data_IF_263225650325
#
_entry.id   IF_263225650325
#
_cell.length_a   1.000
_cell.length_b   1.000
_cell.length_c   1.000
_cell.angle_alpha   90.00
_cell.angle_beta   90.00
_cell.angle_gamma   90.00
#
_symmetry.space_group_name_H-M   'P 1'
#
loop_
_entity.id
_entity.type
_entity.pdbx_description
1 polymer ?
#
# COMPACT_ATOMS: atom_id res chain seq x y z
N UNK A 1 28.27 -29.07 37.53
CA UNK A 1 28.12 -29.08 36.10
C UNK A 1 26.65 -28.94 35.77
N UNK A 2 25.73 -27.66 35.61
CA UNK A 2 24.10 -28.12 35.92
C UNK A 2 24.75 -28.10 34.06
N UNK A 3 23.12 -29.09 33.31
CA UNK A 3 22.86 -28.65 32.30
C UNK A 3 22.02 -27.61 31.88
N UNK A 4 22.76 -26.62 31.43
CA UNK A 4 21.65 -25.79 31.12
C UNK A 4 20.67 -25.75 29.74
N UNK A 5 19.72 -26.35 30.01
CA UNK A 5 18.66 -26.47 28.55
C UNK A 5 18.44 -25.18 28.26
N UNK A 6 18.90 -25.33 26.55
CA UNK A 6 19.08 -24.36 25.35
C UNK A 6 17.53 -25.21 24.96
N UNK A 7 16.79 -23.76 25.06
CA UNK A 7 15.38 -24.14 24.43
C UNK A 7 15.42 -23.85 22.79
N UNK A 8 14.58 -24.70 22.00
CA UNK A 8 14.71 -24.53 20.75
C UNK A 8 13.69 -23.22 19.85
N UNK A 9 14.54 -23.05 18.89
CA UNK A 9 13.31 -21.77 18.57
C UNK A 9 12.04 -22.26 17.73
N UNK A 10 11.42 -23.69 17.72
CA UNK A 10 10.16 -24.30 17.72
C UNK A 10 9.83 -23.80 19.01
N UNK A 11 9.98 -23.57 20.69
CA UNK A 11 9.72 -23.90 21.63
C UNK A 11 9.80 -22.13 22.28
N UNK A 12 10.20 -21.79 21.84
CA UNK A 12 9.89 -19.73 22.00
C UNK A 12 8.87 -19.27 20.93
N UNK A 13 8.45 -19.90 19.95
CA UNK A 13 7.60 -19.80 18.86
C UNK A 13 6.61 -20.31 19.70
N UNK A 14 6.06 -21.25 19.77
CA UNK A 14 5.25 -21.87 20.41
C UNK A 14 4.79 -20.73 21.51
N UNK A 15 5.34 -20.66 22.52
CA UNK A 15 5.40 -20.04 23.89
C UNK A 15 5.41 -18.91 23.39
N UNK A 16 5.19 -17.71 22.12
CA UNK A 16 4.91 -16.55 21.87
C UNK A 16 3.62 -16.51 21.44
N UNK A 17 3.10 -18.03 20.73
CA UNK A 17 1.41 -17.99 20.80
C UNK A 17 1.17 -18.42 21.37
N UNK A 18 1.27 -19.09 22.58
CA UNK A 18 0.44 -19.09 23.84
C UNK A 18 0.39 -18.00 24.79
N UNK A 19 1.10 -16.98 24.50
CA UNK A 19 1.29 -15.72 25.39
C UNK A 19 0.26 -15.12 25.00
N UNK A 20 0.39 -14.76 23.73
CA UNK A 20 -0.79 -13.89 22.82
C UNK A 20 -2.07 -14.65 22.85
N UNK A 21 -2.84 -15.55 22.93
CA UNK A 21 -3.64 -16.27 23.16
C UNK A 21 -4.75 -15.95 24.41
N UNK A 22 -4.00 -15.70 25.54
CA UNK A 22 -4.69 -14.96 26.82
C UNK A 22 -5.07 -15.81 27.56
N UNK A 23 -4.69 -17.48 27.73
CA UNK A 23 -6.19 -17.79 28.50
C UNK A 23 -5.39 -19.12 28.78
N UNK A 24 -4.48 -19.27 29.81
CA UNK A 24 -4.22 -20.31 30.43
C UNK A 24 -5.10 -20.34 31.67
N UNK A 25 -6.27 -20.71 32.33
CA UNK A 25 -6.65 -20.57 33.21
C UNK A 25 -5.24 -21.51 34.54
N UNK A 26 -4.93 -20.35 35.26
CA UNK A 26 -4.79 -20.83 36.71
C UNK A 26 -3.01 -21.15 36.66
N UNK A 27 -2.23 -21.39 35.64
CA UNK A 27 -0.83 -21.61 35.60
C UNK A 27 0.16 -19.62 35.53
N UNK A 28 0.54 -19.44 36.67
CA UNK A 28 1.64 -18.27 36.81
C UNK A 28 2.48 -18.92 35.90
N UNK A 29 2.87 -18.28 34.37
CA UNK A 29 4.38 -18.17 33.86
C UNK A 29 5.22 -18.01 34.54
N UNK A 30 6.41 -18.45 34.78
CA UNK A 30 7.71 -18.10 35.59
C UNK A 30 8.01 -16.89 34.77
N UNK A 31 8.46 -15.86 35.32
CA UNK A 31 9.22 -14.12 35.43
C UNK A 31 10.25 -14.39 34.32
N UNK A 32 11.15 -15.72 34.46
CA UNK A 32 11.99 -15.98 34.17
C UNK A 32 11.90 -16.18 32.13
N UNK A 33 10.79 -16.74 32.19
CA UNK A 33 10.13 -16.89 30.29
C UNK A 33 9.39 -15.49 29.61
N UNK A 34 8.90 -14.92 31.09
CA UNK A 34 8.81 -13.66 30.05
C UNK A 34 9.52 -12.59 29.74
N UNK A 35 10.61 -12.33 30.24
CA UNK A 35 11.78 -11.97 30.30
C UNK A 35 12.64 -12.02 29.17
N UNK A 36 12.90 -13.61 28.92
CA UNK A 36 13.26 -13.98 27.83
C UNK A 36 12.33 -14.00 26.23
N UNK A 37 10.93 -14.22 26.37
CA UNK A 37 10.28 -13.91 25.26
C UNK A 37 10.57 -12.05 24.95
N UNK A 38 10.38 -11.19 26.23
CA UNK A 38 10.75 -10.03 25.98
C UNK A 38 12.18 -9.62 25.23
N UNK A 39 13.10 -10.33 25.71
CA UNK A 39 14.44 -10.15 25.15
C UNK A 39 14.38 -10.49 23.31
N UNK A 40 13.92 -11.80 23.22
CA UNK A 40 13.58 -12.16 21.88
C UNK A 40 12.81 -11.51 21.35
N UNK A 41 11.78 -11.08 21.34
CA UNK A 41 11.04 -10.17 20.49
C UNK A 41 11.61 -8.78 20.27
N UNK A 42 12.32 -8.06 21.34
CA UNK A 42 13.21 -7.46 21.16
C UNK A 42 13.91 -7.00 19.91
N UNK A 43 14.88 -8.21 20.21
CA UNK A 43 16.08 -8.74 19.29
C UNK A 43 15.67 -9.28 17.74
N UNK A 44 14.01 -9.68 17.66
CA UNK A 44 13.45 -9.96 16.32
C UNK A 44 12.90 -8.29 15.60
N UNK A 45 13.27 -7.43 16.12
CA UNK A 45 12.51 -6.53 16.30
C UNK A 45 13.51 -5.24 15.92
N UNK A 46 14.77 -5.42 16.24
CA UNK A 46 16.13 -4.51 16.00
C UNK A 46 16.41 -5.30 14.46
N UNK A 47 16.31 -6.47 14.27
CA UNK A 47 16.69 -7.37 13.40
C UNK A 47 16.00 -7.20 12.14
N UNK A 48 14.85 -6.78 12.23
CA UNK A 48 13.71 -6.11 11.14
C UNK A 48 13.91 -5.16 11.14
N UNK A 49 14.34 -3.78 11.72
CA UNK A 49 14.32 -2.60 11.82
C UNK A 49 16.19 -2.48 11.02
N UNK A 50 16.87 -3.12 11.32
CA UNK A 50 18.42 -3.46 10.61
C UNK A 50 18.04 -4.05 8.92
N UNK A 51 17.28 -4.76 8.81
CA UNK A 51 16.99 -5.60 7.45
C UNK A 51 15.70 -4.38 6.77
N UNK A 52 15.03 -3.44 7.49
CA UNK A 52 14.38 -2.12 6.75
C UNK A 52 15.40 -1.05 6.48
N UNK A 53 16.11 -0.90 6.99
CA UNK A 53 17.42 0.37 6.79
C UNK A 53 18.24 -0.23 5.51
N UNK A 54 18.47 -1.34 5.51
CA UNK A 54 19.40 -2.19 4.01
C UNK A 54 18.56 -1.92 2.90
N UNK A 55 17.17 -1.99 2.91
CA UNK A 55 16.46 -2.33 1.81
C UNK A 55 16.31 -0.61 1.60
N UNK A 56 16.38 0.66 2.86
CA UNK A 56 16.44 1.39 1.94
C UNK A 56 17.64 1.73 1.66
N UNK A 57 18.83 2.00 1.85
CA UNK A 57 19.97 1.87 1.67
C UNK A 57 19.89 1.41 -0.30
N UNK A 58 20.02 0.04 -0.10
CA UNK A 58 19.62 -0.56 -1.35
C UNK A 58 18.93 0.31 -2.69
N UNK A 59 17.70 0.84 -2.27
CA UNK A 59 17.12 1.86 -2.85
C UNK A 59 17.77 2.85 -3.40
N UNK A 60 17.97 3.55 -2.28
CA UNK A 60 19.05 4.98 -2.18
C UNK A 60 20.33 4.69 -3.74
N UNK A 61 20.63 3.62 -3.35
CA UNK A 61 21.97 3.52 -4.28
C UNK A 61 21.75 2.65 -6.06
N UNK A 62 20.11 2.47 -6.16
CA UNK A 62 19.88 2.08 -7.31
C UNK A 62 19.22 3.48 -8.07
N UNK A 63 18.90 4.11 -7.01
CA UNK A 63 18.33 5.34 -7.79
C UNK A 63 19.37 6.60 -7.96
N UNK A 64 20.70 6.01 -6.93
CA UNK A 64 21.94 6.96 -7.36
C UNK A 64 22.57 6.37 -9.07
N UNK A 65 22.58 5.07 -8.93
CA UNK A 65 22.87 4.38 -10.36
C UNK A 65 21.72 5.09 -11.79
N UNK A 66 20.41 5.20 -11.16
CA UNK A 66 19.52 6.12 -12.75
C UNK A 66 20.20 7.00 -12.57
N UNK A 67 20.06 7.94 -11.63
CA UNK A 67 20.66 9.34 -11.99
C UNK A 67 21.95 9.59 -12.90
N UNK A 68 23.17 8.76 -12.42
CA UNK A 68 23.90 8.43 -13.43
C UNK A 68 23.79 8.04 -14.52
N UNK A 69 22.82 7.21 -15.27
CA UNK A 69 22.54 6.73 -16.51
C UNK A 69 21.92 7.59 -17.22
N UNK A 70 21.31 8.39 -16.72
CA UNK A 70 19.97 9.20 -17.03
C UNK A 70 20.95 10.45 -17.46
N UNK A 71 22.15 11.07 -16.30
CA UNK A 71 23.21 12.15 -16.88
C UNK A 71 24.27 11.41 -18.50
N UNK A 72 23.95 10.55 -17.94
CA UNK A 72 24.96 9.81 -19.43
C UNK A 72 24.47 9.99 -20.61
N UNK A 73 22.97 9.51 -20.60
CA UNK A 73 22.23 9.65 -21.58
C UNK A 73 21.91 11.20 -22.41
N UNK A 74 21.92 11.79 -21.38
CA UNK A 74 21.35 13.27 -21.67
C UNK A 74 22.67 14.13 -22.32
N UNK A 75 23.68 13.58 -21.88
CA UNK A 75 25.04 14.25 -22.32
C UNK A 75 25.29 13.87 -23.67
N UNK A 76 25.25 12.47 -24.06
CA UNK A 76 25.42 12.14 -24.92
C UNK A 76 24.20 12.82 -26.25
N UNK A 77 22.60 13.09 -25.92
CA UNK A 77 21.95 13.33 -27.12
C UNK A 77 22.10 14.79 -27.49
N UNK A 78 23.10 15.91 -26.48
CA UNK A 78 23.49 16.94 -26.85
C UNK A 78 24.63 17.18 -27.79
N UNK A 79 25.40 16.04 -27.74
CA UNK A 79 26.36 15.81 -28.88
C UNK A 79 26.28 15.11 -30.39
N UNK A 80 24.93 14.95 -30.27
CA UNK A 80 24.39 14.48 -31.89
C UNK A 80 24.16 15.82 -32.65
N UNK A 81 22.92 16.69 -31.74
CA UNK A 81 22.76 17.59 -32.36
C UNK A 81 23.52 19.35 -32.86
N UNK A 82 24.37 19.31 -32.45
CA UNK A 82 25.97 19.84 -32.61
C UNK A 82 26.14 19.68 -34.01
N UNK A 83 26.79 18.36 -34.53
CA UNK A 83 26.93 18.19 -35.67
C UNK A 83 25.80 18.08 -37.13
N UNK A 84 24.81 18.21 -37.04
CA UNK A 84 23.57 18.44 -37.96
C UNK A 84 23.08 19.78 -38.45
N UNK A 85 24.14 21.30 -37.99
CA UNK A 85 23.51 22.21 -38.50
C UNK A 85 24.60 22.94 -39.26
N UNK A 86 25.43 22.06 -40.20
CA UNK A 86 26.15 23.15 -41.26
C UNK A 86 26.04 22.64 -42.37
N UNK A 87 25.73 21.89 -43.05
CA UNK A 87 25.35 21.09 -44.50
C UNK A 87 24.41 21.21 -45.63
N UNK A 88 23.07 21.86 -44.80
CA UNK A 88 21.92 22.02 -46.17
C UNK A 88 21.54 23.47 -46.50
N UNK A 89 22.47 24.47 -47.34
CA UNK A 89 22.07 25.23 -47.65
C UNK A 89 21.94 24.42 -49.72
N UNK A 90 20.62 25.48 -49.60
CA UNK A 90 20.08 25.34 -51.44
C UNK A 90 19.76 24.07 -51.72
N UNK A 91 18.28 23.62 -52.00
CA UNK A 91 17.74 23.35 -52.88
C UNK A 91 15.91 23.88 -53.14
N UNK A 92 15.15 24.36 -53.98
CA UNK A 92 14.36 24.73 -54.00
C UNK A 92 13.64 23.73 -55.22
N UNK A 93 12.55 23.24 -54.51
CA UNK A 93 11.82 22.29 -55.43
C UNK A 93 10.92 21.93 -54.55
N UNK A 94 9.48 22.30 -54.85
CA UNK A 94 8.19 21.96 -54.86
C UNK A 94 7.24 21.06 -56.04
N UNK A 95 7.62 19.37 -55.32
CA UNK A 95 6.08 18.51 -55.89
C UNK A 95 5.68 18.03 -55.19
N UNK A 96 4.05 17.95 -55.48
CA UNK A 96 3.49 17.43 -54.65
C UNK A 96 3.36 16.16 -55.30
N UNK A 97 3.20 15.51 -53.86
CA UNK A 97 3.59 13.56 -53.69
C UNK A 97 1.94 12.95 -53.35
N UNK A 98 1.18 12.14 -53.87
CA UNK A 98 0.45 11.72 -53.91
C UNK A 98 0.52 10.49 -52.69
N UNK A 99 -0.22 10.47 -51.93
CA UNK A 99 -0.17 9.56 -50.74
C UNK A 99 -1.32 8.22 -51.23
N UNK A 100 -0.58 7.28 -52.12
CA UNK A 100 -1.43 5.80 -51.73
C UNK A 100 -0.37 4.65 -51.24
N UNK A 101 -0.14 4.20 -50.24
CA UNK A 101 0.44 2.69 -50.12
C UNK A 101 -0.26 2.23 -48.82
N UNK A 102 -1.35 1.20 -49.31
CA UNK A 102 -1.59 -0.25 -48.61
C UNK A 102 -0.40 -0.61 -48.97
N UNK A 103 0.65 -1.16 -48.04
CA UNK A 103 0.68 -3.02 -47.79
C UNK A 103 1.05 -3.23 -46.83
N UNK A 104 1.07 -4.43 -46.11
CA UNK A 104 0.64 -5.03 -44.99
C UNK A 104 3.00 -4.94 -44.41
N UNK A 105 3.07 -5.08 -43.11
CA UNK A 105 4.70 -5.71 -42.96
C UNK A 105 4.59 -6.09 -41.54
N UNK A 106 4.44 -7.66 -41.49
CA UNK A 106 4.57 -8.44 -40.32
C UNK A 106 6.12 -7.69 -39.15
N UNK A 107 6.12 -7.17 -38.20
CA UNK A 107 6.94 -7.41 -37.02
C UNK A 107 6.97 -7.79 -36.09
N UNK A 108 7.38 -8.77 -36.21
CA UNK A 108 7.71 -9.90 -34.84
C UNK A 108 8.11 -9.71 -33.62
N UNK A 109 7.56 -8.75 -32.67
CA UNK A 109 8.78 -8.02 -31.71
C UNK A 109 8.99 -9.33 -30.65
N UNK A 110 10.34 -9.03 -30.45
CA UNK A 110 11.35 -9.77 -29.15
C UNK A 110 10.47 -10.14 -27.96
N UNK A 111 9.76 -10.42 -27.42
CA UNK A 111 9.39 -10.70 -26.42
C UNK A 111 10.12 -10.43 -25.47
N UNK A 112 10.66 -9.79 -24.45
CA UNK A 112 11.52 -9.21 -23.71
C UNK A 112 10.74 -10.52 -22.40
N UNK A 113 11.76 -11.26 -21.78
CA UNK A 113 11.13 -11.74 -20.74
C UNK A 113 10.93 -11.16 -19.66
N UNK A 114 9.67 -10.14 -19.18
CA UNK A 114 9.42 -10.09 -18.13
C UNK A 114 9.66 -10.90 -17.00
N UNK A 115 10.67 -10.47 -16.20
CA UNK A 115 11.01 -11.60 -15.11
C UNK A 115 9.90 -11.04 -14.25
N UNK A 116 8.84 -11.87 -14.21
CA UNK A 116 7.58 -11.61 -13.20
C UNK A 116 8.30 -11.37 -11.48
N UNK A 117 8.52 -10.17 -11.02
CA UNK A 117 8.94 -10.38 -9.61
C UNK A 117 7.96 -11.43 -8.67
N UNK A 118 8.57 -11.87 -8.13
CA UNK A 118 8.19 -13.07 -7.56
C UNK A 118 7.02 -12.54 -6.26
N UNK A 119 6.19 -13.19 -5.98
CA UNK A 119 4.66 -12.64 -5.22
C UNK A 119 4.82 -12.49 -4.04
N UNK A 120 6.18 -12.58 -3.25
CA UNK A 120 6.62 -12.20 -1.89
C UNK A 120 6.80 -10.73 -1.56
N UNK A 121 7.09 -10.09 -2.78
CA UNK A 121 7.75 -8.67 -2.99
C UNK A 121 6.45 -7.52 -2.56
N UNK A 122 5.02 -8.17 -2.83
CA UNK A 122 3.82 -7.00 -3.36
C UNK A 122 3.40 -6.98 -1.86
N UNK A 123 3.71 -8.13 -0.75
CA UNK A 123 3.03 -7.84 0.12
C UNK A 123 3.60 -7.00 1.51
N UNK A 124 4.75 -6.08 1.35
CA UNK A 124 5.23 -6.08 2.60
C UNK A 124 4.58 -4.09 2.84
N UNK A 125 4.55 -3.76 1.53
CA UNK A 125 4.04 -1.99 1.73
C UNK A 125 3.04 -1.98 2.39
N UNK A 126 1.90 -2.90 2.57
CA UNK A 126 0.69 -2.51 3.28
C UNK A 126 0.93 -3.11 4.64
N UNK A 127 1.42 -3.75 5.18
CA UNK A 127 1.72 -4.48 6.62
C UNK A 127 2.36 -3.05 7.33
N UNK A 128 3.41 -2.07 6.80
CA UNK A 128 4.24 -1.49 7.44
C UNK A 128 2.92 0.18 7.41
N UNK A 129 2.07 0.09 6.65
CA UNK A 129 0.76 1.45 6.90
C UNK A 129 0.11 1.09 7.88
N UNK A 130 0.07 -0.51 9.03
CA UNK A 130 -0.64 -0.96 10.02
C UNK A 130 -0.23 -0.84 11.20
N UNK A 131 1.40 -0.48 11.27
CA UNK A 131 2.19 -0.89 12.18
C UNK A 131 2.79 0.50 12.58
N UNK A 132 2.67 1.13 11.77
CA UNK A 132 2.91 2.90 12.14
C UNK A 132 1.60 3.60 13.09
N UNK A 133 0.95 3.16 13.14
CA UNK A 133 -0.73 3.47 13.97
C UNK A 133 -0.69 2.81 15.57
N UNK A 134 0.28 2.38 15.72
CA UNK A 134 0.31 1.19 17.04
C UNK A 134 0.82 1.57 17.84
N UNK A 135 1.41 2.43 18.18
CA UNK A 135 2.11 2.97 19.35
C UNK A 135 1.42 4.20 20.36
N UNK A 136 0.82 3.90 21.06
CA UNK A 136 -0.20 4.57 22.17
C UNK A 136 -0.43 5.71 22.25
N UNK A 137 -1.20 6.41 21.39
CA UNK A 137 -1.49 7.67 20.75
C UNK A 137 -3.03 8.03 21.81
N UNK A 138 -3.34 8.75 22.58
CA UNK A 138 -4.43 9.28 22.92
C UNK A 138 -5.39 9.70 22.16
N UNK A 139 -6.41 8.87 21.85
CA UNK A 139 -7.22 8.80 21.06
C UNK A 139 -7.89 10.18 20.90
N UNK A 140 -7.74 10.95 20.59
CA UNK A 140 -8.42 12.36 20.59
C UNK A 140 -9.52 12.34 19.49
N UNK A 141 -10.46 12.54 20.01
CA UNK A 141 -11.54 12.04 19.33
C UNK A 141 -11.81 12.80 18.57
N UNK A 142 -10.85 13.14 17.56
CA UNK A 142 -11.36 14.10 16.48
C UNK A 142 -13.07 13.82 15.70
N UNK A 143 -13.36 15.12 15.37
CA UNK A 143 -14.69 15.26 15.41
C UNK A 143 -14.47 15.97 13.68
N UNK A 144 -14.79 14.79 12.76
CA UNK A 144 -15.11 15.22 11.23
C UNK A 144 -15.84 15.68 10.95
N UNK A 145 -16.68 16.79 10.42
CA UNK A 145 -18.19 17.11 9.84
C UNK A 145 -17.88 17.10 8.17
N UNK A 146 -18.48 16.38 7.48
CA UNK A 146 -18.43 16.55 6.10
C UNK A 146 -19.16 17.98 5.66
N UNK A 147 -18.62 18.55 4.71
CA UNK A 147 -19.07 19.73 4.19
C UNK A 147 -20.54 19.54 3.30
N UNK A 148 -20.74 18.77 2.87
CA UNK A 148 -21.51 18.52 1.44
C UNK A 148 -22.70 17.49 2.49
N UNK A 149 -22.64 16.52 4.10
CA UNK A 149 -23.54 16.15 4.32
C UNK A 149 -23.66 16.67 6.04
N UNK A 150 -24.48 16.30 6.70
CA UNK A 150 -24.53 16.55 7.67
C UNK A 150 -23.70 15.41 8.49
N UNK A 151 -23.52 14.34 8.24
CA UNK A 151 -22.74 12.93 8.84
C UNK A 151 -21.39 13.51 9.56
N UNK A 152 -21.29 13.34 10.92
CA UNK A 152 -19.87 13.63 11.98
C UNK A 152 -19.65 12.27 11.96
N UNK A 153 -18.04 12.18 11.67
CA UNK A 153 -17.37 11.23 11.89
C UNK A 153 -16.77 11.33 12.93
N UNK A 154 -16.68 10.33 14.04
CA UNK A 154 -15.93 10.61 15.92
C UNK A 154 -14.78 9.51 15.88
N UNK A 155 -13.88 9.99 15.77
CA UNK A 155 -12.51 9.19 16.32
C UNK A 155 -11.99 8.07 14.71
N UNK A 156 -12.51 8.76 13.92
CA UNK A 156 -11.79 7.93 12.22
C UNK A 156 -10.94 8.39 12.26
N UNK A 157 -10.14 6.70 11.62
CA UNK A 157 -9.01 6.91 10.88
C UNK A 157 -8.78 7.34 9.20
N UNK A 158 -8.00 8.00 9.22
CA UNK A 158 -8.15 8.38 7.54
C UNK A 158 -8.80 7.80 6.69
N UNK A 159 -9.15 6.46 6.45
CA UNK A 159 -9.71 5.57 5.72
C UNK A 159 -11.53 5.36 6.05
N UNK A 160 -11.52 5.58 7.55
CA UNK A 160 -13.62 5.95 7.18
C UNK A 160 -13.85 7.16 6.69
N UNK A 161 -12.72 8.27 6.47
CA UNK A 161 -13.39 9.47 6.05
C UNK A 161 -13.06 9.22 4.59
N UNK A 162 -11.97 8.56 3.93
CA UNK A 162 -12.13 8.39 2.83
C UNK A 162 -13.35 7.76 2.24
N UNK A 163 -13.35 6.61 2.60
CA UNK A 163 -14.35 5.28 2.58
C UNK A 163 -16.21 6.48 2.39
N UNK A 164 -16.42 7.35 3.52
CA UNK A 164 -17.57 8.44 3.37
C UNK A 164 -17.59 9.47 2.06
N UNK A 165 -16.11 9.60 1.41
CA UNK A 165 -15.99 10.61 0.18
C UNK A 165 -16.38 9.50 -0.99
N UNK A 166 -15.94 8.29 -0.71
CA UNK A 166 -16.35 7.40 -2.22
C UNK A 166 -17.88 7.50 -1.43
N UNK A 167 -18.70 7.53 -0.96
CA UNK A 167 -19.63 6.90 -1.06
C UNK A 167 -20.71 8.55 -1.83
N UNK A 168 -20.23 9.53 -1.76
CA UNK A 168 -20.32 10.74 -2.08
C UNK A 168 -20.03 11.11 -4.19
N UNK A 169 -18.66 10.14 -4.22
CA UNK A 169 -18.34 10.40 -5.48
C UNK A 169 -18.79 9.42 -6.33
N UNK A 170 -19.08 8.61 -5.49
CA UNK A 170 -19.77 7.53 -6.36
C UNK A 170 -18.81 6.09 -6.74
N UNK A 171 -17.70 6.12 -5.82
CA UNK A 171 -16.17 4.86 -6.77
C UNK A 171 -17.14 4.12 -7.08
N UNK A 172 -16.54 3.31 -7.73
CA UNK A 172 -17.31 1.71 -8.08
C UNK A 172 -16.04 1.06 -7.40
N UNK A 173 -16.36 -0.09 -6.47
CA UNK A 173 -15.44 -1.14 -6.90
C UNK A 173 -15.85 -2.23 -7.47
N UNK A 174 -15.40 -3.32 -7.82
CA UNK A 174 -15.62 -4.23 -8.82
C UNK A 174 -15.56 -5.31 -8.28
N UNK A 175 -16.33 -6.44 -7.96
CA UNK A 175 -16.26 -8.04 -7.25
C UNK A 175 -14.73 -8.36 -7.94
N UNK A 176 -14.05 -9.01 -7.51
CA UNK A 176 -12.76 -10.02 -7.70
C UNK A 176 -13.08 -11.22 -8.45
N UNK A 177 -14.57 -11.83 -8.08
CA UNK A 177 -14.99 -13.40 -8.80
C UNK A 177 -15.17 -12.96 -10.60
N UNK A 178 -14.10 -13.81 -11.00
CA UNK A 178 -14.45 -14.05 -12.56
C UNK A 178 -16.12 -14.72 -12.97
N UNK A 179 -16.56 -13.62 -13.71
CA UNK A 179 -18.23 -14.01 -14.12
C UNK A 179 -18.74 -12.96 -13.24
N UNK A 180 -18.74 -12.46 -12.25
CA UNK A 180 -19.50 -11.68 -11.22
C UNK A 180 -19.74 -10.04 -11.98
N UNK A 181 -20.47 -9.69 -11.72
CA UNK A 181 -20.48 -8.28 -12.94
C UNK A 181 -21.65 -7.32 -11.55
N UNK A 182 -21.20 -7.80 -10.48
CA UNK A 182 -21.72 -6.72 -9.28
C UNK A 182 -20.50 -5.61 -9.11
N UNK A 183 -21.11 -4.50 -9.05
CA UNK A 183 -20.37 -3.43 -8.73
C UNK A 183 -20.48 -2.80 -7.03
N UNK A 184 -19.85 -2.90 -6.43
CA UNK A 184 -20.81 -2.17 -4.71
C UNK A 184 -20.00 -0.19 -4.86
N UNK A 185 -20.21 0.39 -4.23
CA UNK A 185 -19.67 2.23 -4.13
C UNK A 185 -18.53 2.13 -2.75
N UNK A 186 -18.50 1.03 -1.99
CA UNK A 186 -17.69 1.03 -0.86
C UNK A 186 -16.59 -0.47 -0.86
N UNK A 187 -15.49 -0.03 -0.19
CA UNK A 187 -14.71 -1.43 0.19
C UNK A 187 -15.82 -1.81 0.60
N UNK A 188 -16.09 -2.04 2.52
CA UNK A 188 -17.48 -2.74 3.19
C UNK A 188 -18.49 -3.53 2.43
N UNK A 189 -18.95 -2.51 1.16
CA UNK A 189 -19.94 -2.71 0.15
C UNK A 189 -19.23 -4.26 -0.79
N UNK A 190 -18.10 -4.24 -0.77
CA UNK A 190 -17.60 -5.49 -1.69
C UNK A 190 -17.53 -6.75 -0.90
N UNK A 191 -16.56 -6.37 0.38
CA UNK A 191 -16.74 -7.20 1.25
C UNK A 191 -17.35 -8.31 1.44
N UNK A 192 -18.85 -7.25 2.20
CA UNK A 192 -20.23 -8.03 2.57
C UNK A 192 -21.21 -8.80 1.24
N UNK A 193 -20.75 -8.35 0.07
CA UNK A 193 -21.03 -9.03 -0.96
C UNK A 193 -20.10 -10.27 -1.31
N UNK A 194 -19.15 -10.18 -0.97
CA UNK A 194 -18.29 -11.68 -1.40
C UNK A 194 -18.87 -12.67 -0.10
N UNK A 195 -19.18 -12.29 1.16
CA UNK A 195 -19.72 -12.95 2.23
C UNK A 195 -21.21 -13.63 2.15
N UNK A 196 -21.90 -12.51 1.39
CA UNK A 196 -23.44 -12.79 1.23
C UNK A 196 -23.67 -13.75 0.00
N UNK A 197 -22.76 -13.34 -1.57
CA UNK A 197 -22.96 -13.68 -2.97
C UNK A 197 -22.27 -15.00 -3.29
N UNK A 198 -21.02 -14.68 -2.69
CA UNK A 198 -19.92 -15.68 -2.90
C UNK A 198 -19.85 -16.74 -1.61
N UNK A 199 -19.79 -16.57 -0.34
CA UNK A 199 -20.24 -17.22 0.68
C UNK A 199 -18.19 -17.34 0.93
N UNK A 200 -17.38 -16.14 0.62
CA UNK A 200 -16.12 -16.69 0.78
C UNK A 200 -15.79 -15.20 1.84
N UNK A 201 -14.81 -15.46 2.90
CA UNK A 201 -13.99 -14.24 3.53
C UNK A 201 -13.13 -13.90 2.54
N UNK A 202 -12.69 -12.41 3.27
CA UNK A 202 -11.09 -11.89 2.58
C UNK A 202 -9.92 -13.04 2.47
N UNK A 203 -9.88 -13.97 3.87
CA UNK A 203 -9.22 -14.87 3.78
C UNK A 203 -9.45 -16.29 3.13
N UNK A 204 -10.31 -16.28 2.65
CA UNK A 204 -11.01 -17.57 1.82
C UNK A 204 -10.40 -17.45 0.11
N UNK A 205 -10.18 -15.85 -0.11
CA UNK A 205 -10.36 -15.97 -1.22
C UNK A 205 -8.49 -16.43 -1.94
N UNK A 206 -8.65 -16.81 -3.25
CA UNK A 206 -7.41 -17.16 -3.78
C UNK A 206 -6.40 -16.07 -3.67
N UNK A 207 -4.83 -16.72 -3.94
CA UNK A 207 -4.02 -15.21 -4.11
C UNK A 207 -4.30 -14.36 -5.05
N UNK A 208 -4.65 -14.42 -6.20
CA UNK A 208 -5.43 -13.63 -7.16
C UNK A 208 -6.19 -12.82 -7.30
N UNK A 209 -7.55 -13.30 -6.59
CA UNK A 209 -8.51 -12.43 -6.36
C UNK A 209 -8.17 -11.79 -5.40
N UNK A 210 -7.49 -12.25 -3.81
CA UNK A 210 -7.50 -11.38 -3.18
C UNK A 210 -6.78 -9.99 -3.50
N UNK A 211 -5.23 -10.32 -4.75
CA UNK A 211 -4.58 -9.27 -4.79
C UNK A 211 -5.39 -8.25 -6.10
N UNK A 212 -6.75 -8.99 -6.71
CA UNK A 212 -7.32 -7.98 -7.04
C UNK A 212 -8.53 -7.28 -6.32
N UNK A 213 -8.86 -8.07 -5.65
CA UNK A 213 -9.52 -7.15 -4.15
C UNK A 213 -8.64 -5.94 -3.50
N UNK A 214 -7.12 -6.37 -3.34
CA UNK A 214 -6.51 -5.38 -2.67
C UNK A 214 -6.30 -3.92 -4.02
N UNK A 215 -6.15 -4.55 -5.15
CA UNK A 215 -5.95 -3.46 -5.98
C UNK A 215 -7.21 -2.43 -6.24
N UNK A 216 -8.37 -3.14 -5.68
CA UNK A 216 -9.75 -2.48 -5.88
C UNK A 216 -9.98 -1.55 -5.02
N UNK A 217 -9.68 -1.83 -3.71
CA UNK A 217 -9.63 -1.07 -2.22
C UNK A 217 -8.34 -0.15 -2.49
N UNK A 218 -7.27 -0.44 -2.97
CA UNK A 218 -6.52 1.08 -2.75
C UNK A 218 -7.03 1.99 -3.97
N UNK A 219 -7.17 1.53 -5.49
CA UNK A 219 -7.90 2.55 -6.60
C UNK A 219 -9.29 3.28 -6.14
N UNK A 220 -9.89 2.37 -5.14
CA UNK A 220 -10.93 3.24 -3.96
C UNK A 220 -10.36 4.55 -3.13
N UNK A 221 -9.19 4.51 -2.81
CA UNK A 221 -8.87 5.39 -1.44
C UNK A 221 -8.00 6.34 -2.09
N UNK A 222 -7.15 6.16 -3.19
CA UNK A 222 -6.25 6.65 -4.18
C UNK A 222 -7.23 7.98 -4.87
N UNK A 223 -8.49 7.62 -5.03
CA UNK A 223 -9.59 8.07 -5.93
C UNK A 223 -10.43 9.05 -4.87
N UNK A 224 -10.91 8.21 -4.27
CA UNK A 224 -11.44 9.26 -2.72
C UNK A 224 -10.23 10.61 -1.85
N UNK A 225 -8.98 10.03 -2.46
CA UNK A 225 -8.22 11.25 -1.60
C UNK A 225 -8.05 12.44 -2.24
N UNK A 226 -7.98 11.99 -3.75
CA UNK A 226 -8.20 13.70 -4.62
C UNK A 226 -9.61 14.58 -4.06
N UNK A 227 -10.42 14.05 -3.73
CA UNK A 227 -11.15 15.06 -3.12
C UNK A 227 -11.38 15.13 -1.66
N UNK A 228 -10.38 15.08 -1.16
CA UNK A 228 -10.39 15.02 0.44
C UNK A 228 -10.64 16.62 1.34
N UNK A 229 -9.67 17.49 0.80
CA UNK A 229 -9.95 18.79 1.07
C UNK A 229 -11.46 19.51 0.41
N UNK A 230 -12.48 19.00 -0.36
CA UNK A 230 -13.71 19.35 -0.70
C UNK A 230 -14.36 18.51 0.27
N UNK A 231 -14.54 17.77 0.77
CA UNK A 231 -15.62 17.61 1.99
C UNK A 231 -14.94 17.57 3.20
N UNK A 232 -13.65 17.29 3.23
CA UNK A 232 -12.99 17.61 5.12
C UNK A 232 -11.79 18.87 4.97
N UNK A 233 -12.21 20.09 4.60
CA UNK A 233 -11.03 21.12 4.64
C UNK A 233 -10.26 21.34 5.78
N UNK A 234 -9.42 21.38 5.67
CA UNK A 234 -8.63 21.71 7.46
C UNK A 234 -9.36 22.77 8.58
N UNK A 235 -10.37 23.64 8.14
CA UNK A 235 -11.23 23.82 9.29
C UNK A 235 -12.26 23.60 9.56
N UNK A 236 -12.60 22.03 8.91
CA UNK A 236 -13.56 20.73 9.02
C UNK A 236 -13.42 19.89 10.48
N UNK A 237 -12.32 19.93 10.96
CA UNK A 237 -12.32 19.25 12.07
C UNK A 237 -12.40 20.14 13.61
N UNK A 238 -13.72 19.50 13.73
CA UNK A 238 -14.33 20.03 15.25
C UNK A 238 -13.29 19.29 16.46
N UNK A 239 -12.10 20.35 16.71
CA UNK A 239 -11.49 19.83 17.93
C UNK A 239 -12.44 19.57 19.31
N UNK A 240 -12.92 18.74 19.55
CA UNK A 240 -13.21 18.56 20.82
C UNK A 240 -12.66 19.14 21.58
N UNK A 241 -13.36 20.28 22.28
CA UNK A 241 -13.41 20.67 23.65
C UNK A 241 -13.81 19.40 24.63
N UNK A 242 -12.82 19.00 25.33
CA UNK A 242 -12.85 18.30 26.22
C UNK A 242 -13.93 18.67 27.16
N UNK A 243 -15.27 19.16 27.08
CA UNK A 243 -15.56 19.91 28.39
C UNK A 243 -15.66 18.75 29.88
N UNK A 244 -14.96 19.06 30.54
CA UNK A 244 -14.38 18.29 31.29
C UNK A 244 -15.29 18.93 32.65
N UNK A 245 -16.97 19.08 32.54
CA UNK A 245 -17.62 19.37 33.51
C UNK A 245 -17.44 18.22 34.87
N UNK A 246 -16.18 19.17 35.66
CA UNK A 246 -16.10 18.87 37.14
C UNK A 246 -17.20 19.22 37.93
N UNK A 247 -17.91 17.72 37.70
CA UNK A 247 -19.20 17.88 38.75
C UNK A 247 -18.99 18.37 40.32
N UNK A 248 -19.09 19.34 40.69
CA UNK A 248 -19.06 19.87 42.13
C UNK A 248 -19.69 19.53 43.24
#
# INVERSE_FOLDING_TARGET
>A
MGEEAFYTFEDLELLAEVATRGTMEGQRVPKIMWNSAKHYRRHLLDQMRDEAEQVDQNYSNVLEEINETVAALAGAQVNQEIYKTEDDMEDDSTEAITIESDDEDDQRGQSAEATTPTAEFRSGLWQVGRYLSSTADRRVNTLWQCQICPKRLVGSHEADLLRHIGTHENILCCCPIAGCVKVCRTTSGIRSHLKVHHKLRAADLSAEQHCLLLETERKFYESARIHFDRYFPPGAMLQGQADHKTST
#
